data_IF_991615319664
#
_entry.id   IF_991615319664
#
_cell.length_a   1.000
_cell.length_b   1.000
_cell.length_c   1.000
_cell.angle_alpha   90.00
_cell.angle_beta   90.00
_cell.angle_gamma   90.00
#
_symmetry.space_group_name_H-M   'P 1'
#
loop_
_entity.id
_entity.type
_entity.pdbx_description
1 polymer ?
#
# COMPACT_ATOMS: atom_id res chain seq x y z
N UNK A 1 15.65 -1.57 9.05
CA UNK A 1 14.70 -0.51 7.89
C UNK A 1 13.17 -0.90 8.18
N UNK A 2 12.90 0.33 9.36
CA UNK A 2 11.51 0.28 9.50
C UNK A 2 10.69 1.58 9.24
N UNK A 3 11.63 1.92 7.85
CA UNK A 3 10.72 3.39 7.34
C UNK A 3 9.37 3.16 7.29
N UNK A 4 9.29 2.08 6.21
CA UNK A 4 7.45 1.92 5.87
C UNK A 4 6.79 1.92 6.98
N UNK A 5 6.98 0.98 8.15
CA UNK A 5 5.52 0.94 9.01
C UNK A 5 5.79 2.46 9.79
N UNK A 6 7.06 2.86 10.01
CA UNK A 6 7.06 4.41 10.77
C UNK A 6 5.79 5.50 9.83
N UNK A 7 6.20 5.29 8.76
CA UNK A 7 5.43 6.11 7.95
C UNK A 7 3.96 5.71 8.03
N UNK A 8 3.48 4.58 7.42
CA UNK A 8 2.16 4.32 7.74
C UNK A 8 1.48 4.65 9.37
N UNK A 9 2.41 4.04 10.41
CA UNK A 9 1.99 4.65 11.66
C UNK A 9 1.93 6.29 11.67
N UNK A 10 2.72 6.71 11.38
CA UNK A 10 2.39 8.38 11.38
C UNK A 10 1.07 9.14 10.33
N UNK A 11 0.93 8.66 9.12
CA UNK A 11 -0.16 8.70 8.23
C UNK A 11 -1.72 8.08 8.95
N UNK A 12 -1.58 6.93 9.86
CA UNK A 12 -2.21 6.27 10.80
C UNK A 12 -2.80 7.74 11.74
N UNK A 13 -1.89 7.88 12.21
CA UNK A 13 -1.93 8.64 13.99
C UNK A 13 -2.73 10.43 12.82
N UNK A 14 -2.12 10.49 11.99
CA UNK A 14 -2.39 11.89 11.27
C UNK A 14 -3.96 11.85 11.03
N UNK A 15 -4.59 10.46 10.69
CA UNK A 15 -6.25 10.39 9.70
C UNK A 15 -6.43 9.31 10.19
N UNK A 16 -7.06 9.57 11.77
CA UNK A 16 -7.68 8.38 12.65
C UNK A 16 -9.18 7.39 11.86
N UNK A 17 -10.19 8.02 10.43
CA UNK A 17 -11.09 7.93 10.69
C UNK A 17 -10.62 6.86 8.86
N UNK A 18 -9.55 6.77 8.79
CA UNK A 18 -9.47 5.89 7.31
C UNK A 18 -8.83 4.36 7.49
N UNK A 19 -9.56 3.51 6.40
CA UNK A 19 -9.11 2.12 6.65
C UNK A 19 -7.44 1.68 6.80
N UNK A 20 -7.31 0.88 6.75
CA UNK A 20 -5.58 0.28 6.88
C UNK A 20 -5.29 0.44 5.02
N UNK A 21 -6.16 -0.12 4.42
CA UNK A 21 -5.49 0.02 2.91
C UNK A 21 -5.31 1.38 2.46
N UNK A 22 -6.28 2.52 3.04
CA UNK A 22 -6.35 4.47 2.51
C UNK A 22 -4.41 4.26 3.00
N UNK A 23 -4.38 4.19 4.21
CA UNK A 23 -2.86 4.74 5.05
C UNK A 23 -1.16 3.74 4.36
N UNK A 24 -1.96 2.67 3.90
CA UNK A 24 -0.66 1.85 3.29
C UNK A 24 -0.58 2.37 1.90
N UNK A 25 -1.88 2.80 0.96
CA UNK A 25 -1.71 3.45 -0.27
C UNK A 25 -1.19 4.62 -0.36
N UNK A 26 -1.37 5.85 0.81
CA UNK A 26 -0.77 7.31 0.97
C UNK A 26 1.00 6.66 1.14
N UNK A 27 1.31 5.64 2.41
CA UNK A 27 2.40 5.11 2.48
C UNK A 27 3.30 5.09 1.09
N UNK A 28 2.78 4.28 0.49
CA UNK A 28 3.64 3.57 -0.74
C UNK A 28 3.78 4.59 -2.12
N UNK A 29 2.65 5.58 -2.35
CA UNK A 29 2.29 6.60 -3.50
C UNK A 29 3.42 7.11 -3.30
N UNK A 30 3.98 7.76 -4.97
CA UNK A 30 5.64 8.12 -5.52
C UNK A 30 6.45 7.90 -4.83
N UNK A 31 6.37 6.72 -3.47
CA UNK A 31 7.59 5.94 -3.71
C UNK A 31 7.86 5.13 -4.21
N UNK A 32 8.97 4.70 -4.91
CA UNK A 32 9.64 3.77 -5.67
C UNK A 32 9.54 2.45 -5.07
N UNK A 33 8.95 1.43 -3.99
CA UNK A 33 8.99 0.55 -3.47
C UNK A 33 9.07 -1.10 -4.32
N UNK A 34 10.02 -1.78 -4.72
CA UNK A 34 9.82 -2.67 -4.79
C UNK A 34 8.59 -4.02 -4.53
N UNK A 35 8.01 -4.32 -5.21
CA UNK A 35 7.11 -5.37 -5.02
C UNK A 35 7.17 -6.30 -3.82
N UNK A 36 7.91 -7.05 -3.88
CA UNK A 36 8.55 -7.74 -3.12
C UNK A 36 8.22 -7.48 -1.53
N UNK A 37 8.87 -5.88 -1.62
CA UNK A 37 8.55 -5.08 -0.38
C UNK A 37 6.80 -4.37 0.00
N UNK A 38 6.87 -4.13 -1.11
CA UNK A 38 5.15 -3.46 -1.50
C UNK A 38 3.78 -4.93 -0.13
N UNK A 39 4.44 -6.22 -1.10
CA UNK A 39 3.41 -6.96 -0.94
C UNK A 39 3.47 -7.90 0.68
N UNK A 40 4.99 -7.99 1.15
CA UNK A 40 5.46 -8.23 2.16
C UNK A 40 4.75 -7.16 3.54
N UNK A 41 4.91 -6.08 2.99
CA UNK A 41 4.41 -5.02 4.31
C UNK A 41 2.88 -4.90 3.90
N UNK A 42 2.29 -5.19 2.68
CA UNK A 42 0.94 -5.20 2.86
C UNK A 42 -0.05 -6.10 3.69
N UNK A 43 0.63 -7.39 3.78
CA UNK A 43 0.60 -8.31 4.38
C UNK A 43 0.26 -7.88 5.69
N UNK A 44 1.12 -7.49 6.55
CA UNK A 44 1.86 -7.35 7.56
C UNK A 44 0.88 -5.93 8.06
N UNK A 45 0.71 -4.73 7.58
CA UNK A 45 -0.02 -3.80 7.93
C UNK A 45 -1.33 -3.27 7.75
N UNK A 46 -1.96 -3.84 6.69
CA UNK A 46 -3.31 -3.60 6.08
C UNK A 46 -4.11 -5.22 6.75
N UNK A 47 -4.74 -4.43 7.31
CA UNK A 47 -6.06 -5.66 7.78
C UNK A 47 -6.58 -6.37 6.93
N UNK A 48 -6.95 -7.73 7.36
CA UNK A 48 -7.35 -8.41 5.95
C UNK A 48 -8.72 -8.56 5.46
N UNK A 49 -9.73 -7.70 6.77
CA UNK A 49 -11.10 -7.70 6.55
C UNK A 49 -11.18 -5.97 5.80
N UNK A 50 -9.71 -5.28 5.62
CA UNK A 50 -9.96 -4.28 4.67
C UNK A 50 -10.00 -3.90 3.16
N UNK A 51 -9.74 -5.70 3.28
CA UNK A 51 -9.31 -6.11 1.46
C UNK A 51 -10.71 -7.13 1.16
N UNK A 52 -10.82 -7.27 0.33
CA UNK A 52 -11.94 -8.58 -0.27
C UNK A 52 -10.62 -9.61 -0.47
N UNK A 53 -10.27 -10.94 0.04
CA UNK A 53 -9.30 -11.89 -0.27
C UNK A 53 -9.19 -12.46 -1.78
N UNK A 54 -10.52 -12.61 -2.26
CA UNK A 54 -10.75 -12.50 -3.75
C UNK A 54 -10.05 -11.91 -4.74
N UNK A 55 -10.11 -10.88 -4.59
CA UNK A 55 -9.36 -9.78 -5.03
C UNK A 55 -7.96 -9.05 -4.70
N UNK A 56 -7.57 -9.75 -3.68
CA UNK A 56 -5.90 -9.61 -3.21
C UNK A 56 -4.62 -9.28 -4.56
N UNK A 57 -5.30 -10.35 -5.36
CA UNK A 57 -4.17 -10.10 -6.61
C UNK A 57 -4.25 -8.91 -7.59
N UNK A 58 -5.64 -8.32 -7.48
CA UNK A 58 -5.72 -7.06 -8.21
C UNK A 58 -5.54 -5.71 -7.31
N UNK A 59 -5.42 -5.91 -6.15
CA UNK A 59 -5.42 -4.86 -5.18
C UNK A 59 -3.62 -4.69 -5.07
N UNK A 60 -3.25 -6.12 -5.01
CA UNK A 60 -1.61 -5.53 -5.10
C UNK A 60 -1.07 -5.59 -6.27
N UNK A 61 -1.67 -5.05 -7.53
CA UNK A 61 -1.55 -5.19 -8.62
C UNK A 61 -1.21 -3.31 -8.52
N UNK A 62 -2.70 -3.06 -8.30
CA UNK A 62 -3.06 -1.60 -8.21
C UNK A 62 -1.87 -1.24 -7.16
N UNK A 63 -1.52 -1.46 -6.24
CA UNK A 63 -0.39 -1.01 -5.45
C UNK A 63 0.90 -0.94 -6.11
N UNK A 64 1.53 -1.67 -6.86
CA UNK A 64 2.24 -1.93 -7.52
C UNK A 64 2.39 -0.77 -8.85
N UNK A 65 1.31 -0.65 -9.32
CA UNK A 65 1.39 0.54 -10.12
C UNK A 65 1.42 1.95 -9.40
N UNK A 66 0.60 2.16 -8.46
CA UNK A 66 0.76 3.32 -7.35
C UNK A 66 2.30 3.48 -7.04
N UNK A 67 3.32 2.68 -6.96
CA UNK A 67 4.47 2.66 -6.11
C UNK A 67 5.15 3.25 -7.52
N UNK A 68 5.05 2.85 -8.71
CA UNK A 68 6.45 2.74 -10.26
C UNK A 68 4.92 3.88 -11.04
N UNK A 69 5.09 5.08 -10.95
CA UNK A 69 4.38 6.00 -11.90
C UNK A 69 4.95 5.95 -13.33
N UNK A 70 5.69 5.07 -13.28
CA UNK A 70 6.78 5.26 -14.72
C UNK A 70 5.78 4.03 -15.93
N UNK A 71 5.23 3.10 -14.94
CA UNK A 71 4.64 1.99 -15.70
C UNK A 71 3.31 2.27 -16.19
N UNK A 72 2.43 3.47 -16.05
CA UNK A 72 0.99 4.33 -16.46
C UNK A 72 1.07 4.27 -18.17
N UNK A 73 1.42 3.47 -19.00
CA UNK A 73 1.00 3.22 -20.16
C UNK A 73 -0.73 3.56 -20.26
N UNK A 74 -0.69 4.25 -20.78
CA UNK A 74 -2.33 4.53 -20.82
C UNK A 74 -2.73 3.17 -22.42
N UNK A 75 -4.06 2.39 -21.92
CA UNK A 75 -4.49 1.81 -23.35
C UNK A 75 -5.96 1.69 -22.78
#
# INVERSE_FOLDING_TARGET
MKSLQRRFNNIAEKNPNLSSYAYFVRTIKGQRFNKQTTHRWFQKLVDKDDYVKKEKRAVLAHLDNLSDPLRTTEK
#
